data_IF_287321053220
#
_entry.id   IF_287321053220
#
_cell.length_a   1.000
_cell.length_b   1.000
_cell.length_c   1.000
_cell.angle_alpha   90.00
_cell.angle_beta   90.00
_cell.angle_gamma   90.00
#
_symmetry.space_group_name_H-M   'P 1'
#
loop_
_entity.id
_entity.type
_entity.pdbx_description
1 polymer ?
#
# COMPACT_ATOMS: atom_id res chain seq x y z
N UNK A 1 -45.96 9.90 -13.58
CA UNK A 1 -45.52 9.98 -12.51
C UNK A 1 -44.93 7.92 -11.61
N UNK A 2 -45.02 7.14 -12.70
CA UNK A 2 -43.92 6.07 -12.55
C UNK A 2 -42.48 6.32 -12.60
N UNK A 3 -42.01 7.28 -13.37
CA UNK A 3 -40.92 7.42 -13.68
C UNK A 3 -40.11 7.60 -12.54
N UNK A 4 -40.32 8.59 -11.55
CA UNK A 4 -39.99 9.14 -10.49
C UNK A 4 -39.73 8.27 -9.45
N UNK A 5 -40.81 7.28 -9.47
CA UNK A 5 -40.64 6.33 -8.41
C UNK A 5 -39.39 5.06 -8.56
N UNK A 6 -39.16 4.73 -10.32
CA UNK A 6 -38.17 3.82 -10.55
C UNK A 6 -36.40 4.49 -10.41
N UNK A 7 -36.03 6.12 -10.42
CA UNK A 7 -35.11 6.71 -10.28
C UNK A 7 -34.95 6.61 -8.88
N UNK A 8 -35.90 7.03 -7.77
CA UNK A 8 -35.63 6.50 -6.03
C UNK A 8 -35.08 5.21 -6.15
N UNK A 9 -35.62 4.60 -6.51
CA UNK A 9 -35.13 2.75 -6.37
C UNK A 9 -33.85 3.08 -6.89
N UNK A 10 -33.67 3.06 -8.14
CA UNK A 10 -32.38 2.81 -8.54
C UNK A 10 -31.16 3.54 -7.50
N UNK A 11 -31.65 5.55 -7.02
CA UNK A 11 -30.53 5.68 -6.30
C UNK A 11 -30.51 5.04 -5.12
N UNK A 12 -30.99 4.67 -4.38
CA UNK A 12 -31.34 3.69 -2.86
C UNK A 12 -30.44 2.60 -3.50
N UNK A 13 -30.73 1.72 -4.52
CA UNK A 13 -29.54 0.66 -4.73
C UNK A 13 -28.34 1.06 -5.11
N UNK A 14 -28.09 1.97 -5.74
CA UNK A 14 -26.72 2.54 -6.02
C UNK A 14 -25.82 2.90 -4.44
N UNK A 15 -26.85 3.64 -3.62
CA UNK A 15 -26.18 3.92 -2.31
C UNK A 15 -26.21 2.52 -1.22
N UNK A 16 -27.32 1.73 -1.44
CA UNK A 16 -26.64 0.72 -0.57
C UNK A 16 -25.63 -0.41 -1.46
N UNK A 17 -25.40 -0.48 -2.72
CA UNK A 17 -24.13 -1.29 -3.09
C UNK A 17 -22.68 0.08 -2.76
N UNK A 18 -22.83 1.20 -2.54
CA UNK A 18 -21.82 1.74 -2.44
C UNK A 18 -21.47 1.63 -0.67
N UNK A 19 -22.62 1.55 -0.23
CA UNK A 19 -22.29 1.46 1.28
C UNK A 19 -21.92 -0.15 1.65
N UNK A 20 -22.38 -1.04 1.25
CA UNK A 20 -21.61 -2.03 1.07
C UNK A 20 -19.96 -2.74 0.45
N UNK A 21 -19.44 -1.70 -0.26
CA UNK A 21 -18.56 -1.84 -0.99
C UNK A 21 -17.57 -0.91 -0.12
N UNK A 22 -17.97 0.08 0.56
CA UNK A 22 -16.96 0.79 1.63
C UNK A 22 -16.97 -0.35 2.27
N UNK A 23 -17.62 -0.85 3.41
CA UNK A 23 -17.70 -1.56 4.17
C UNK A 23 -16.45 -2.92 3.82
N UNK A 24 -16.98 -3.57 2.91
CA UNK A 24 -16.17 -4.81 2.77
C UNK A 24 -14.89 -4.59 2.18
N UNK A 25 -14.62 -3.20 1.34
CA UNK A 25 -13.62 -2.87 0.32
C UNK A 25 -12.25 -2.96 1.37
N UNK A 26 -11.91 -2.59 2.90
CA UNK A 26 -11.01 -2.67 3.01
C UNK A 26 -10.78 -4.20 3.80
N UNK A 27 -11.66 -4.88 4.19
CA UNK A 27 -11.84 -6.19 4.52
C UNK A 27 -11.21 -7.28 3.58
N UNK A 28 -11.73 -7.11 1.76
CA UNK A 28 -11.43 -8.05 0.72
C UNK A 28 -9.96 -7.33 -0.04
N UNK A 29 -9.35 -6.48 0.35
CA UNK A 29 -8.18 -5.93 -0.73
C UNK A 29 -7.45 -7.52 -0.95
N UNK A 30 -6.95 -7.45 -1.89
CA UNK A 30 -5.85 -8.56 -2.08
C UNK A 30 -4.55 -8.09 -1.73
N UNK A 31 -4.19 -6.79 -1.32
CA UNK A 31 -2.77 -6.13 -1.13
C UNK A 31 -3.06 -5.75 0.49
N UNK A 32 -3.77 -6.30 1.33
CA UNK A 32 -3.92 -5.42 2.31
C UNK A 32 -4.75 -3.90 2.86
N UNK A 33 -5.05 -3.71 3.78
CA UNK A 33 -5.08 -2.04 4.13
C UNK A 33 -3.87 -1.72 4.53
N UNK A 34 -2.91 -1.70 2.94
CA UNK A 34 -1.70 -1.09 2.65
C UNK A 34 -1.35 0.40 3.49
N UNK A 35 -0.87 0.19 5.04
CA UNK A 35 0.22 1.24 5.41
C UNK A 35 0.98 1.50 5.88
N UNK A 36 1.01 2.47 4.61
CA UNK A 36 2.58 3.14 4.40
C UNK A 36 2.95 4.32 5.25
N UNK A 37 3.43 4.41 6.23
CA UNK A 37 3.47 5.67 7.14
C UNK A 37 4.33 6.78 6.62
N UNK A 38 4.75 6.30 5.48
CA UNK A 38 6.29 6.95 4.83
C UNK A 38 5.85 6.96 3.33
N UNK A 39 6.41 8.18 2.34
CA UNK A 39 5.94 8.45 1.35
C UNK A 39 7.78 7.96 0.75
N UNK A 40 7.76 7.84 -0.57
CA UNK A 40 8.58 7.24 -1.55
C UNK A 40 10.00 8.15 -1.10
N UNK A 41 9.48 9.99 -1.45
CA UNK A 41 10.36 10.88 -1.30
C UNK A 41 10.82 11.02 -0.01
N UNK A 42 10.25 10.76 0.70
CA UNK A 42 10.84 10.52 2.70
C UNK A 42 11.55 9.86 2.63
N UNK A 43 11.88 8.60 2.21
CA UNK A 43 12.76 7.40 2.13
C UNK A 43 13.63 7.50 1.46
N UNK A 44 13.45 8.17 0.44
CA UNK A 44 14.65 8.42 -0.19
C UNK A 44 15.43 9.54 0.47
N UNK A 45 14.93 10.30 1.03
CA UNK A 45 15.83 11.69 1.97
C UNK A 45 16.08 11.17 3.35
N UNK A 46 15.46 10.31 4.11
CA UNK A 46 16.05 9.37 5.27
C UNK A 46 17.31 8.81 4.52
N UNK A 47 17.27 7.91 3.57
CA UNK A 47 18.34 7.10 2.84
C UNK A 47 19.64 8.17 2.67
N UNK A 48 19.53 9.20 1.77
CA UNK A 48 20.69 10.02 1.64
C UNK A 48 20.85 10.40 2.78
N UNK A 49 20.09 10.85 4.21
CA UNK A 49 20.67 11.23 5.29
C UNK A 49 21.68 10.21 6.22
N UNK A 50 20.97 8.99 6.41
CA UNK A 50 21.87 8.13 6.66
C UNK A 50 23.33 7.84 5.87
N UNK A 51 23.20 7.33 4.78
CA UNK A 51 24.29 7.30 3.67
C UNK A 51 25.57 8.59 4.02
N UNK A 52 24.91 9.95 4.59
CA UNK A 52 25.89 10.76 4.65
C UNK A 52 26.31 10.78 6.10
N UNK A 53 25.48 10.12 7.34
CA UNK A 53 25.97 10.09 8.64
C UNK A 53 26.61 9.13 8.76
N UNK A 54 26.64 7.91 7.85
CA UNK A 54 28.02 6.79 7.75
C UNK A 54 28.81 7.34 6.80
N UNK A 55 29.34 8.51 6.45
CA UNK A 55 30.74 8.70 5.34
C UNK A 55 30.42 8.30 4.28
N UNK A 56 29.28 7.60 3.69
CA UNK A 56 29.65 6.98 2.32
C UNK A 56 29.47 7.68 1.30
N UNK A 57 30.32 7.93 0.08
CA UNK A 57 30.32 8.84 -0.85
C UNK A 57 29.15 8.06 -1.83
N UNK A 58 28.00 9.31 -2.09
CA UNK A 58 27.41 8.96 -2.66
C UNK A 58 27.48 9.76 -3.71
N UNK A 59 28.07 10.60 -4.46
CA UNK A 59 28.35 11.44 -5.19
C UNK A 59 28.24 10.79 -6.89
N UNK A 60 27.34 11.48 -7.90
CA UNK A 60 26.60 10.68 -8.60
C UNK A 60 26.19 9.65 -8.49
N UNK A 61 25.73 9.46 -7.54
CA UNK A 61 24.19 8.45 -7.73
C UNK A 61 23.29 9.01 -6.74
N UNK A 62 21.90 8.76 -7.06
CA UNK A 62 20.09 8.95 -6.67
C UNK A 62 20.49 7.81 -5.46
N UNK A 63 19.23 8.11 -4.97
CA UNK A 63 18.65 7.00 -4.17
C UNK A 63 17.04 6.84 -4.32
N UNK A 64 17.35 5.56 -5.11
CA UNK A 64 15.59 5.32 -5.65
C UNK A 64 14.93 3.86 -4.54
N UNK A 65 14.14 4.91 -4.17
CA UNK A 65 12.45 3.93 -3.32
C UNK A 65 11.67 3.28 -4.14
N UNK A 66 11.69 1.66 -3.91
CA UNK A 66 11.08 0.75 -4.71
C UNK A 66 10.32 0.06 -3.77
N UNK A 67 9.05 0.30 -3.58
CA UNK A 67 8.23 -0.60 -2.79
C UNK A 67 8.03 -2.43 -2.88
N UNK A 68 8.84 -2.72 -2.14
CA UNK A 68 8.80 -4.26 -2.34
C UNK A 68 8.08 -5.21 -1.12
N UNK A 69 7.25 -6.72 -1.13
CA UNK A 69 6.66 -7.35 -0.65
C UNK A 69 7.22 -8.41 -0.41
N UNK A 70 6.99 -9.25 1.15
CA UNK A 70 7.77 -10.53 1.13
C UNK A 70 6.46 -11.27 0.53
N UNK A 71 6.46 -11.72 -0.65
CA UNK A 71 5.29 -12.59 -1.60
C UNK A 71 4.94 -14.18 -0.60
N UNK A 72 6.03 -14.63 -0.25
CA UNK A 72 5.41 -15.84 0.57
C UNK A 72 4.86 -15.80 2.17
N UNK A 73 5.25 -14.72 2.85
CA UNK A 73 4.88 -14.73 3.99
C UNK A 73 3.19 -13.76 3.63
N UNK A 74 2.67 -12.84 2.81
CA UNK A 74 2.18 -12.47 2.51
C UNK A 74 0.74 -13.75 2.01
N UNK A 75 1.64 -14.82 0.77
CA UNK A 75 0.56 -15.58 0.60
C UNK A 75 -0.15 -16.92 1.99
N UNK A 76 1.24 -17.15 2.90
CA UNK A 76 1.17 -18.03 4.00
C UNK A 76 0.19 -17.27 4.65
N UNK A 77 0.72 -16.32 5.33
CA UNK A 77 -0.66 -15.38 6.23
C UNK A 77 -2.39 -15.79 5.49
N UNK A 78 -2.51 -14.95 4.63
CA UNK A 78 -3.34 -15.38 3.93
C UNK A 78 -3.88 -16.31 3.68
N UNK A 79 -3.30 -17.46 3.66
CA UNK A 79 -4.06 -19.09 3.23
C UNK A 79 -4.20 -19.87 4.43
N UNK A 80 -3.31 -19.65 5.71
CA UNK A 80 -3.44 -19.91 7.05
C UNK A 80 -4.58 -19.04 8.07
N UNK A 81 -4.63 -17.79 7.78
CA UNK A 81 -5.82 -16.87 8.61
C UNK A 81 -7.09 -16.33 7.78
N UNK A 82 -7.13 -16.70 6.34
CA UNK A 82 -8.12 -16.26 5.30
C UNK A 82 -8.30 -14.71 5.35
N UNK A 83 -8.48 -13.87 4.25
CA UNK A 83 -8.28 -13.05 3.82
C UNK A 83 -8.62 -11.59 4.73
N UNK A 84 -9.94 -12.01 5.94
CA UNK A 84 -9.89 -10.90 6.07
C UNK A 84 -9.17 -10.28 7.90
N UNK A 85 -8.77 -11.89 8.55
CA UNK A 85 -7.42 -12.21 9.52
C UNK A 85 -6.46 -11.57 8.98
N UNK A 86 -6.16 -11.91 7.65
CA UNK A 86 -5.01 -11.86 7.35
C UNK A 86 -4.61 -10.23 7.31
N UNK A 87 -5.86 -9.33 6.69
CA UNK A 87 -5.71 -7.92 6.15
C UNK A 87 -5.26 -7.41 7.74
N UNK A 88 -6.71 -7.86 8.79
CA UNK A 88 -6.31 -6.93 10.37
C UNK A 88 -4.48 -7.57 10.71
N UNK A 89 -4.12 -8.83 10.85
CA UNK A 89 -2.56 -8.83 10.78
C UNK A 89 -1.64 -8.04 10.33
N UNK A 90 -1.86 -7.93 8.75
CA UNK A 90 -0.96 -7.28 8.15
C UNK A 90 -0.83 -5.81 8.35
N UNK A 91 -2.05 -5.02 8.72
CA UNK A 91 -2.24 -3.70 8.69
C UNK A 91 -1.32 -3.54 10.18
N UNK A 92 -1.51 -4.27 11.31
CA UNK A 92 -0.77 -3.80 12.78
C UNK A 92 0.34 -4.82 12.83
N UNK A 93 0.94 -5.70 12.78
CA UNK A 93 1.79 -6.64 12.97
C UNK A 93 2.68 -7.20 12.35
N UNK A 94 2.39 -7.26 11.30
CA UNK A 94 3.20 -7.83 10.15
C UNK A 94 3.38 -6.91 8.98
N UNK A 95 4.85 -6.59 8.96
CA UNK A 95 5.09 -5.49 7.91
C UNK A 95 5.76 -6.29 6.71
N UNK A 96 4.18 -6.63 5.78
CA UNK A 96 4.43 -7.49 4.20
C UNK A 96 5.41 -6.89 3.69
N UNK A 97 5.13 -5.14 3.88
CA UNK A 97 5.39 -4.43 2.75
C UNK A 97 6.48 -3.48 3.37
N UNK A 98 7.52 -3.14 2.42
CA UNK A 98 8.78 -2.41 2.90
C UNK A 98 9.06 -1.70 1.62
N UNK A 99 10.00 -0.79 2.22
CA UNK A 99 10.99 -0.01 0.80
C UNK A 99 11.79 -0.22 1.01
N UNK A 100 12.50 -0.39 -0.17
CA UNK A 100 13.88 -1.03 -0.26
C UNK A 100 14.44 -0.17 -1.17
N UNK A 101 15.42 0.79 -1.19
CA UNK A 101 16.35 1.59 -1.26
C UNK A 101 17.03 1.13 -2.27
N UNK A 102 17.37 1.46 -3.48
CA UNK A 102 18.81 1.29 -4.38
C UNK A 102 19.19 2.93 -4.93
N UNK A 103 20.51 2.33 -4.70
CA UNK A 103 21.65 3.38 -5.27
C UNK A 103 21.45 3.36 -6.63
N UNK A 104 21.17 4.77 -7.57
CA UNK A 104 21.49 4.55 -8.82
C UNK A 104 22.82 5.19 -9.47
N UNK A 105 23.12 5.24 -10.78
CA UNK A 105 24.06 6.24 -11.17
C UNK A 105 23.24 6.73 -11.76
N UNK A 106 23.73 8.09 -11.47
CA UNK A 106 23.32 9.02 -12.44
C UNK A 106 24.19 9.15 -14.06
N UNK A 107 23.23 8.48 -15.07
CA UNK A 107 23.81 8.22 -16.37
C UNK A 107 23.40 9.56 -17.49
N UNK A 108 22.42 10.43 -16.49
CA UNK A 108 22.65 11.59 -17.78
C UNK A 108 24.04 12.58 -17.33
N UNK A 109 25.19 12.15 -17.82
CA UNK A 109 26.40 13.24 -18.15
C UNK A 109 26.26 13.19 -19.76
#
# INVERSE_FOLDING_TARGET
MKFRNQVAIYILLILVSAGILWHLYPKIHPFGNLNLPLTKSEIEAQAVNLAREQQLNIDGFYADAVLNRYTQLLRQTQMELGLEKANTALNNDLPVYFWQVRWLKDELL
#
